data_IF_032796162990
#
_entry.id   IF_032796162990
#
_cell.length_a   1.000
_cell.length_b   1.000
_cell.length_c   1.000
_cell.angle_alpha   90.00
_cell.angle_beta   90.00
_cell.angle_gamma   90.00
#
_symmetry.space_group_name_H-M   'P 1'
#
loop_
_entity.id
_entity.type
_entity.pdbx_description
1 polymer ?
#
# COMPACT_ATOMS: atom_id res chain seq x y z
N UNK A 1 -7.43 -41.52 7.31
CA UNK A 1 -7.22 -40.01 6.45
C UNK A 1 -7.85 -38.76 6.99
N UNK A 2 -9.44 -39.09 7.17
CA UNK A 2 -9.92 -37.90 7.73
C UNK A 2 -9.65 -37.12 9.16
N UNK A 3 -8.93 -38.07 10.42
CA UNK A 3 -8.60 -37.17 11.54
C UNK A 3 -6.94 -36.67 11.05
N UNK A 4 -6.16 -36.44 10.06
CA UNK A 4 -5.05 -35.58 9.76
C UNK A 4 -5.73 -34.55 9.50
N UNK A 5 -6.88 -34.32 8.03
CA UNK A 5 -7.47 -33.04 7.87
C UNK A 5 -7.86 -32.44 8.80
N UNK A 6 -8.99 -33.10 9.69
CA UNK A 6 -8.94 -32.21 11.31
C UNK A 6 -8.23 -31.47 12.11
N UNK A 7 -6.96 -32.27 12.19
CA UNK A 7 -6.23 -31.83 13.05
C UNK A 7 -5.50 -30.61 12.05
N UNK A 8 -5.21 -31.05 10.73
CA UNK A 8 -4.46 -29.97 10.11
C UNK A 8 -5.48 -28.17 10.35
N UNK A 9 -7.09 -28.71 10.34
CA UNK A 9 -7.55 -27.57 10.14
C UNK A 9 -7.66 -26.59 11.95
N UNK A 10 -8.14 -27.64 12.73
CA UNK A 10 -7.53 -27.22 13.96
C UNK A 10 -6.11 -26.26 14.44
N UNK A 11 -5.19 -27.03 13.77
CA UNK A 11 -3.62 -26.42 14.03
C UNK A 11 -4.22 -25.25 13.27
N UNK A 12 -4.56 -25.34 11.82
CA UNK A 12 -4.39 -24.16 11.03
C UNK A 12 -5.20 -22.60 11.80
N UNK A 13 -6.63 -23.40 12.76
CA UNK A 13 -7.17 -22.36 13.51
C UNK A 13 -6.77 -21.34 14.35
N UNK A 14 -6.00 -22.09 14.79
CA UNK A 14 -5.01 -21.83 16.45
C UNK A 14 -3.97 -21.45 15.65
N UNK A 15 -3.10 -21.07 14.97
CA UNK A 15 -2.19 -20.28 14.44
C UNK A 15 -2.57 -18.95 13.73
N UNK A 16 -3.77 -19.17 13.14
CA UNK A 16 -4.80 -18.10 12.85
C UNK A 16 -4.97 -17.12 14.03
N UNK A 17 -5.26 -17.94 15.17
CA UNK A 17 -5.46 -16.50 16.14
C UNK A 17 -4.90 -16.55 16.88
N UNK A 18 -3.49 -16.99 17.10
CA UNK A 18 -1.85 -16.63 17.67
C UNK A 18 -1.03 -16.04 17.12
N UNK A 19 -0.87 -16.24 15.73
CA UNK A 19 -0.01 -15.38 14.94
C UNK A 19 -0.51 -14.55 13.89
N UNK A 20 -1.74 -13.60 14.43
CA UNK A 20 -2.92 -12.77 13.73
C UNK A 20 -1.84 -11.53 13.54
N UNK A 21 -1.83 -11.59 12.51
CA UNK A 21 -1.17 -10.53 11.33
C UNK A 21 -2.23 -9.53 10.96
N UNK A 22 -2.38 -8.22 10.21
CA UNK A 22 -2.41 -7.03 9.02
C UNK A 22 -1.20 -6.86 7.65
N UNK A 23 -1.86 -7.33 6.89
CA UNK A 23 -1.23 -6.95 5.82
C UNK A 23 -1.85 -5.76 4.92
N UNK A 24 -1.24 -4.48 4.73
CA UNK A 24 -1.26 -3.86 3.86
C UNK A 24 -0.47 -3.61 2.68
N UNK A 25 -1.78 -2.67 1.35
CA UNK A 25 -0.40 -2.70 0.51
C UNK A 25 -0.10 -1.22 0.39
N UNK A 26 0.79 -0.16 -0.34
CA UNK A 26 0.81 0.79 -0.57
C UNK A 26 1.91 0.78 -2.10
N UNK A 27 0.92 1.81 -3.00
CA UNK A 27 1.81 1.91 -4.04
C UNK A 27 2.72 3.53 -4.57
N UNK A 28 3.81 3.36 -4.33
CA UNK A 28 4.24 4.58 -5.38
C UNK A 28 4.31 4.35 -6.56
N UNK A 29 3.44 4.75 -7.12
CA UNK A 29 2.65 5.68 -8.44
C UNK A 29 3.51 6.43 -9.10
N UNK A 30 4.55 6.13 -9.91
CA UNK A 30 5.30 7.18 -10.67
C UNK A 30 5.00 7.24 -12.15
N UNK A 31 4.58 8.79 -12.39
CA UNK A 31 5.10 8.54 -13.95
C UNK A 31 6.48 8.69 -14.61
N UNK A 32 6.61 8.98 -15.76
CA UNK A 32 7.74 8.94 -16.67
C UNK A 32 8.44 10.50 -16.01
N UNK A 33 8.49 11.06 -15.50
CA UNK A 33 8.76 12.35 -15.04
C UNK A 33 9.16 11.97 -13.45
N UNK A 34 8.94 11.30 -13.06
CA UNK A 34 8.81 11.09 -11.21
C UNK A 34 7.84 11.52 -10.37
N UNK A 35 6.76 12.14 -10.71
CA UNK A 35 5.95 12.53 -10.33
C UNK A 35 4.73 11.42 -9.97
N UNK A 36 4.46 11.61 -8.37
CA UNK A 36 3.82 10.67 -7.34
C UNK A 36 2.59 10.78 -7.57
N UNK A 37 1.23 9.98 -7.89
CA UNK A 37 0.34 10.25 -7.08
C UNK A 37 -0.05 9.65 -5.37
N UNK A 38 -0.42 10.94 -5.27
CA UNK A 38 -0.66 10.88 -3.55
C UNK A 38 -2.25 11.18 -2.97
N UNK A 39 -2.79 10.68 -1.92
CA UNK A 39 -4.03 10.48 -1.41
C UNK A 39 -4.35 11.61 0.24
N UNK A 40 -5.09 12.29 -0.16
CA UNK A 40 -5.25 13.07 1.43
C UNK A 40 -6.69 11.64 1.76
N UNK A 41 -6.56 11.31 2.88
CA UNK A 41 -7.58 10.58 3.51
C UNK A 41 -8.50 11.72 4.45
N UNK A 42 -10.18 10.80 4.89
CA UNK A 42 -10.73 11.96 5.26
C UNK A 42 -10.56 11.73 6.98
N UNK A 43 -9.95 10.77 7.20
CA UNK A 43 -9.25 10.27 8.91
C UNK A 43 -8.40 10.55 9.03
N UNK A 44 -7.20 10.45 8.55
CA UNK A 44 -5.75 10.85 8.65
C UNK A 44 -5.26 12.40 8.18
N UNK A 45 -4.86 13.17 8.94
CA UNK A 45 -3.95 14.13 8.40
C UNK A 45 -2.45 13.91 7.49
N UNK A 46 -2.54 14.92 6.43
CA UNK A 46 -1.06 14.80 5.30
C UNK A 46 -1.86 13.56 4.50
N UNK A 47 -0.53 13.40 3.08
CA UNK A 47 -0.79 13.13 2.29
C UNK A 47 0.03 11.88 1.86
N UNK A 48 -0.65 10.32 1.62
CA UNK A 48 -0.29 9.26 2.05
C UNK A 48 0.22 8.63 0.66
N UNK A 49 0.87 7.65 0.32
CA UNK A 49 0.90 6.35 -0.93
C UNK A 49 -0.54 5.99 -1.24
N UNK A 50 -1.33 6.02 -2.17
CA UNK A 50 -2.94 5.20 -1.87
C UNK A 50 -2.71 3.75 -1.65
N UNK A 51 -3.45 3.22 -1.37
CA UNK A 51 -3.29 1.71 -0.88
C UNK A 51 -4.26 1.54 0.47
N UNK A 52 -4.40 0.17 0.50
CA UNK A 52 -5.37 -0.12 1.78
C UNK A 52 -4.89 -1.96 2.51
N UNK A 53 -5.93 -2.43 3.00
CA UNK A 53 -5.71 -3.92 3.20
C UNK A 53 -5.71 -4.93 2.47
N UNK A 54 -4.98 -5.69 2.48
CA UNK A 54 -5.14 -7.09 1.83
C UNK A 54 -6.46 -8.02 2.70
N UNK A 55 -7.41 -8.02 1.98
CA UNK A 55 -8.64 -8.65 2.27
C UNK A 55 -8.40 -10.40 2.26
N UNK A 56 -9.16 -10.80 2.93
CA UNK A 56 -9.51 -12.34 2.94
C UNK A 56 -9.07 -12.89 1.40
N UNK A 57 -8.01 -13.97 1.21
CA UNK A 57 -8.08 -14.51 -0.01
C UNK A 57 -7.78 -13.79 -1.36
N UNK A 58 -7.01 -12.65 -0.53
CA UNK A 58 -6.62 -11.95 -1.87
C UNK A 58 -5.13 -11.49 -1.64
N UNK A 59 -4.27 -11.79 -3.32
CA UNK A 59 -3.17 -11.43 -3.07
C UNK A 59 -2.38 -10.10 -2.48
N UNK A 60 -1.43 -10.04 -2.61
CA UNK A 60 -1.30 -8.31 -2.71
C UNK A 60 -1.05 -7.62 -4.06
N UNK A 61 -0.96 -8.31 -5.02
CA UNK A 61 -0.96 -7.92 -6.31
C UNK A 61 -2.70 -7.09 -7.33
N UNK A 62 -3.53 -8.24 -6.44
CA UNK A 62 -4.83 -8.20 -6.65
C UNK A 62 -5.45 -6.87 -5.45
N UNK A 63 -4.75 -6.61 -4.16
CA UNK A 63 -5.60 -5.63 -3.32
C UNK A 63 -4.74 -4.39 -3.84
N UNK A 64 -3.17 -4.55 -4.35
CA UNK A 64 -2.79 -3.39 -4.69
C UNK A 64 -3.76 -2.57 -6.07
N UNK A 65 -3.77 -3.64 -7.23
CA UNK A 65 -5.17 -3.47 -8.16
C UNK A 65 -6.36 -2.31 -7.77
N UNK A 66 -7.17 -3.17 -6.72
CA UNK A 66 -8.23 -2.59 -6.14
C UNK A 66 -8.19 -1.44 -5.90
N UNK A 67 -7.22 -1.26 -4.64
CA UNK A 67 -6.91 -0.04 -4.08
C UNK A 67 -6.70 0.91 -4.85
N UNK A 68 -5.50 1.08 -5.63
CA UNK A 68 -5.61 2.12 -7.26
C UNK A 68 -6.55 2.48 -7.69
N UNK A 69 -7.36 1.47 -7.91
CA UNK A 69 -8.72 1.90 -8.85
C UNK A 69 -9.60 2.39 -8.42
N UNK A 70 -9.86 2.15 -7.14
CA UNK A 70 -10.98 3.09 -6.19
C UNK A 70 -10.49 3.92 -5.37
N UNK A 71 -9.21 4.44 -4.96
CA UNK A 71 -8.71 5.26 -4.85
C UNK A 71 -8.55 7.13 -5.33
N UNK A 72 -8.20 6.40 -6.66
CA UNK A 72 -7.36 7.08 -8.16
C UNK A 72 -7.70 7.33 -9.06
N UNK A 73 -8.71 5.72 -9.69
CA UNK A 73 -8.82 5.78 -10.91
C UNK A 73 -7.59 5.20 -11.86
N UNK A 74 -6.71 4.42 -11.05
CA UNK A 74 -5.30 3.72 -11.87
C UNK A 74 -5.41 2.41 -12.43
N UNK A 75 -5.67 2.18 -13.26
CA UNK A 75 -5.28 0.61 -13.61
C UNK A 75 -4.06 0.38 -14.12
N UNK A 76 -3.77 -0.88 -13.48
CA UNK A 76 -2.17 -1.12 -13.74
C UNK A 76 -1.84 -1.83 -15.10
N UNK A 77 -0.80 -1.64 -15.76
CA UNK A 77 -0.76 -1.66 -17.31
C UNK A 77 0.33 -2.36 -17.81
N UNK A 78 1.10 -2.88 -16.41
CA UNK A 78 2.13 -4.31 -16.20
C UNK A 78 2.36 -4.23 -14.92
N UNK A 79 3.81 -5.37 -14.53
CA UNK A 79 3.75 -5.47 -13.46
C UNK A 79 3.99 -4.99 -12.42
N UNK A 80 3.80 -4.46 -11.20
CA UNK A 80 4.31 -3.45 -10.05
C UNK A 80 5.44 -4.13 -9.46
N UNK A 81 6.92 -3.66 -9.01
CA UNK A 81 7.96 -4.28 -8.18
C UNK A 81 7.47 -3.75 -7.07
N UNK A 82 7.79 -5.07 -6.37
CA UNK A 82 7.48 -5.16 -4.81
C UNK A 82 8.76 -4.88 -4.37
N UNK A 83 8.97 -3.78 -3.76
CA UNK A 83 9.88 -2.77 -3.69
C UNK A 83 10.50 -3.21 -1.66
N UNK A 84 9.51 -3.35 -1.19
CA UNK A 84 9.67 -3.54 0.21
C UNK A 84 8.69 -3.74 1.49
N UNK A 85 9.09 -4.93 2.07
CA UNK A 85 8.24 -4.98 3.41
C UNK A 85 8.23 -4.09 4.43
N UNK A 86 7.75 -3.56 5.08
CA UNK A 86 7.56 -2.51 6.30
C UNK A 86 6.85 -3.48 7.78
N UNK A 87 7.52 -2.78 8.87
CA UNK A 87 6.67 -3.24 9.65
C UNK A 87 6.33 -2.00 10.16
N UNK A 88 4.72 -1.89 11.01
CA UNK A 88 3.78 -0.78 10.87
C UNK A 88 3.96 -0.63 12.46
N UNK A 89 4.13 -1.25 13.29
CA UNK A 89 4.14 -1.56 14.69
C UNK A 89 4.18 -0.21 15.43
N UNK A 90 4.34 0.85 15.14
CA UNK A 90 4.01 2.16 15.98
C UNK A 90 2.31 2.66 15.57
N UNK A 91 1.52 2.16 14.72
CA UNK A 91 0.15 2.62 14.66
C UNK A 91 -0.18 1.50 14.67
N UNK A 92 0.02 0.23 14.73
CA UNK A 92 -1.09 -0.74 14.65
C UNK A 92 -0.16 -2.41 14.67
N UNK A 93 -0.04 -2.08 15.99
CA UNK A 93 0.56 -3.95 16.55
C UNK A 93 0.39 -4.64 15.65
N UNK A 94 1.54 -5.42 14.57
CA UNK A 94 1.46 -6.89 14.37
C UNK A 94 0.97 -6.63 12.50
N UNK A 95 0.64 -4.75 12.46
CA UNK A 95 0.66 -4.74 11.09
C UNK A 95 2.04 -4.69 9.97
N UNK A 96 1.86 -4.93 8.68
CA UNK A 96 2.99 -5.17 7.97
C UNK A 96 2.63 -4.14 6.44
N UNK A 97 3.28 -3.58 5.96
CA UNK A 97 3.14 -2.80 4.89
C UNK A 97 3.72 -3.49 3.58
N UNK A 98 3.28 -3.93 2.71
CA UNK A 98 4.30 -4.42 1.38
C UNK A 98 3.57 -2.87 0.63
N UNK A 99 5.09 -2.51 0.23
CA UNK A 99 5.66 -1.56 -0.53
C UNK A 99 5.64 -1.76 -2.17
N UNK A 100 4.86 -1.40 -3.36
CA UNK A 100 4.85 -1.03 -4.63
C UNK A 100 5.20 -0.39 -5.27
N UNK A 101 6.37 -0.36 -5.86
CA UNK A 101 6.63 0.57 -7.45
C UNK A 101 6.08 0.53 -8.07
N UNK A 102 5.09 0.87 -8.91
CA UNK A 102 4.29 1.22 -10.35
C UNK A 102 4.38 2.02 -11.36
N UNK A 103 4.68 1.90 -12.42
CA UNK A 103 5.65 2.68 -13.65
C UNK A 103 4.53 2.31 -14.51
N UNK A 104 4.07 1.38 -15.17
CA UNK A 104 2.89 0.89 -15.87
C UNK A 104 1.68 0.76 -15.24
N UNK A 105 1.03 2.00 -15.53
CA UNK A 105 -0.10 2.15 -15.57
C UNK A 105 -0.81 3.53 -16.18
N UNK A 106 -2.13 2.95 -16.48
CA UNK A 106 -3.37 3.81 -16.89
C UNK A 106 -4.14 4.80 -16.38
N UNK A 107 -4.09 5.90 -16.42
CA UNK A 107 -5.20 6.55 -15.31
C UNK A 107 -6.78 6.73 -16.24
N UNK A 108 -7.73 6.19 -15.28
CA UNK A 108 -9.17 6.01 -15.90
C UNK A 108 -9.89 6.82 -15.34
N UNK A 109 -11.06 7.14 -15.22
CA UNK A 109 -12.15 7.93 -14.62
C UNK A 109 -11.83 7.97 -12.87
N UNK A 110 -11.15 9.15 -12.62
CA UNK A 110 -10.77 9.33 -11.12
C UNK A 110 -12.14 9.37 -10.31
N UNK A 111 -12.12 8.76 -9.01
CA UNK A 111 -13.73 8.55 -8.09
C UNK A 111 -13.84 9.70 -8.03
N UNK A 112 -14.80 10.16 -7.45
CA UNK A 112 -15.14 11.51 -7.04
C UNK A 112 -14.82 11.62 -5.60
N UNK A 113 -14.60 12.64 -5.07
CA UNK A 113 -13.84 12.78 -3.33
C UNK A 113 -15.15 11.79 -2.48
N UNK A 114 -14.89 11.34 -1.58
CA UNK A 114 -15.59 10.30 -0.88
C UNK A 114 -15.27 10.67 0.90
N UNK A 115 -15.54 10.51 1.77
CA UNK A 115 -15.67 9.85 3.23
C UNK A 115 -14.05 9.58 3.12
N UNK A 116 -13.73 8.54 2.35
CA UNK A 116 -12.12 7.98 2.88
C UNK A 116 -11.12 8.61 2.18
N UNK A 117 -11.21 9.17 0.60
CA UNK A 117 -10.69 9.73 -0.40
C UNK A 117 -10.98 11.33 -0.42
N UNK A 118 -10.76 12.06 0.29
CA UNK A 118 -10.97 13.58 0.15
C UNK A 118 -10.48 14.27 -1.40
N UNK A 119 -9.56 14.16 -1.29
CA UNK A 119 -8.07 14.60 -2.36
C UNK A 119 -7.35 13.66 -2.90
N UNK A 120 -6.93 13.48 -4.24
CA UNK A 120 -5.79 13.19 -4.81
C UNK A 120 -4.97 13.81 -5.64
N UNK A 121 -3.95 13.79 -5.82
CA UNK A 121 -3.20 14.87 -6.54
C UNK A 121 -1.92 14.38 -7.16
N UNK A 122 -1.18 14.74 -8.41
CA UNK A 122 0.06 14.52 -8.46
C UNK A 122 1.14 15.36 -8.07
N UNK A 123 2.49 15.47 -7.72
CA UNK A 123 3.25 15.68 -6.97
C UNK A 123 4.81 15.28 -7.26
N UNK A 124 5.64 16.25 -8.00
CA UNK A 124 7.16 15.98 -8.20
C UNK A 124 8.08 15.42 -7.08
N UNK A 125 8.76 14.79 -6.92
CA UNK A 125 9.43 13.83 -6.29
C UNK A 125 10.25 14.99 -5.17
N UNK A 126 11.05 16.18 -5.98
CA UNK A 126 11.50 16.49 -4.99
C UNK A 126 10.94 18.08 -5.00
N UNK A 127 9.33 18.05 -4.95
CA UNK A 127 8.67 19.08 -4.87
C UNK A 127 7.39 18.77 -3.70
N UNK A 128 7.77 17.85 -2.98
CA UNK A 128 6.64 17.06 -2.00
C UNK A 128 5.73 18.16 -0.99
N UNK A 129 4.81 18.14 -0.97
CA UNK A 129 3.64 19.03 -0.36
C UNK A 129 3.93 19.30 1.54
N UNK A 130 4.19 20.46 1.95
CA UNK A 130 4.92 20.41 3.07
C UNK A 130 4.22 19.23 4.19
N UNK A 131 2.90 19.13 4.08
CA UNK A 131 2.26 18.20 5.06
C UNK A 131 2.06 16.74 4.08
N UNK A 132 3.07 16.16 3.54
CA UNK A 132 3.35 14.66 2.81
C UNK A 132 3.93 14.12 4.63
N UNK A 133 3.49 12.98 4.48
CA UNK A 133 3.76 11.64 5.46
C UNK A 133 4.74 11.91 5.76
N UNK A 134 5.54 11.41 6.95
CA UNK A 134 7.01 10.94 7.48
C UNK A 134 7.43 9.80 6.30
N UNK A 135 6.58 8.48 6.57
CA UNK A 135 6.66 7.60 5.29
C UNK A 135 6.46 7.86 3.80
N UNK A 136 6.10 8.61 3.29
CA UNK A 136 6.26 9.36 2.02
C UNK A 136 7.55 9.45 1.49
N UNK A 137 8.10 10.66 2.90
CA UNK A 137 9.46 10.88 2.56
C UNK A 137 10.18 10.43 2.71
N UNK A 138 10.38 9.57 3.44
CA UNK A 138 11.48 8.11 3.57
C UNK A 138 11.21 7.26 2.93
N UNK A 139 9.89 7.25 2.04
CA UNK A 139 10.22 5.58 0.93
C UNK A 139 10.04 5.92 0.04
N UNK A 140 10.21 7.62 -0.67
CA UNK A 140 10.47 8.36 -1.82
C UNK A 140 12.18 8.46 -1.89
N UNK A 141 13.12 8.60 -0.85
CA UNK A 141 14.26 8.73 -0.94
C UNK A 141 14.97 7.06 -0.93
N UNK A 142 14.22 6.22 -0.58
CA UNK A 142 14.93 4.53 -0.61
C UNK A 142 14.50 4.38 -2.18
N UNK A 143 13.27 4.58 -2.43
CA UNK A 143 12.68 4.47 -4.50
C UNK A 143 13.42 4.93 -5.14
N UNK A 144 13.73 6.18 -5.17
CA UNK A 144 14.48 7.73 -6.45
C UNK A 144 15.86 7.57 -5.82
N UNK A 145 16.79 7.61 -4.93
CA UNK A 145 18.00 8.33 -4.28
C UNK A 145 18.38 7.02 -4.02
N UNK A 146 17.87 5.75 -3.84
CA UNK A 146 18.71 4.28 -3.82
C UNK A 146 19.20 4.23 -2.17
N UNK A 147 18.64 5.07 -1.77
CA UNK A 147 18.89 4.58 -0.03
C UNK A 147 18.46 3.22 0.55
N UNK A 148 19.09 3.01 1.88
CA UNK A 148 19.07 1.62 2.23
C UNK A 148 17.64 1.83 3.02
N UNK A 149 16.78 0.57 2.28
CA UNK A 149 15.41 0.41 3.34
C UNK A 149 15.46 0.18 4.44
N UNK A 150 14.23 0.75 5.41
CA UNK A 150 14.53 0.86 6.31
C UNK A 150 13.50 -0.36 6.58
N UNK A 151 13.10 -1.22 7.71
CA UNK A 151 12.74 -1.95 8.47
C UNK A 151 11.12 -1.66 8.72
N UNK A 152 11.28 -0.54 9.23
CA UNK A 152 9.72 0.12 9.94
C UNK A 152 9.11 1.07 8.88
N UNK A 153 8.21 1.56 8.69
CA UNK A 153 6.85 2.42 7.77
C UNK A 153 7.36 3.59 8.34
#
# INVERSE_FOLDING_TARGET
MIGRKLLTRALQRYWRIRRGLTLGVRGVVLDARNRLVLVRHGYQPGWHFPGGGVEWGETTLEALARELEEEVGIALDGPPELFGLYTNFKHFPGDHIALFVVRHWRQGDAPPPSFEIREQRQFAADALPEDATGPVRRRITEVLAGRPRAESW
#
